data_IF_758259754812
#
_entry.id   IF_758259754812
#
_cell.length_a   1.000
_cell.length_b   1.000
_cell.length_c   1.000
_cell.angle_alpha   90.00
_cell.angle_beta   90.00
_cell.angle_gamma   90.00
#
_symmetry.space_group_name_H-M   'P 1'
#
loop_
_entity.id
_entity.type
_entity.pdbx_description
1 polymer ?
#
# COMPACT_ATOMS: atom_id res chain seq x y z
N UNK A 1 -31.99 16.55 23.09
CA UNK A 1 -30.67 16.72 22.36
C UNK A 1 -29.64 15.89 22.88
N UNK A 2 -29.42 15.01 22.18
CA UNK A 2 -28.50 13.65 22.28
C UNK A 2 -27.19 14.63 22.23
N UNK A 3 -26.40 14.48 23.37
CA UNK A 3 -25.36 14.67 23.36
C UNK A 3 -24.08 13.79 22.90
N UNK A 4 -22.97 14.01 21.71
CA UNK A 4 -21.88 13.30 21.45
C UNK A 4 -20.70 13.43 21.44
N UNK A 5 -19.99 12.59 22.34
CA UNK A 5 -18.46 12.87 22.82
C UNK A 5 -17.48 12.84 21.52
N UNK A 6 -17.75 13.50 20.31
CA UNK A 6 -17.01 13.65 19.21
C UNK A 6 -15.42 13.36 19.62
N UNK A 7 -15.06 13.98 20.09
CA UNK A 7 -13.39 14.00 20.37
C UNK A 7 -12.41 12.68 21.10
N UNK A 8 -13.64 12.04 22.38
CA UNK A 8 -13.27 10.81 22.41
C UNK A 8 -13.97 9.53 21.55
N UNK A 9 -14.59 9.57 20.42
CA UNK A 9 -15.50 8.66 19.53
C UNK A 9 -14.02 8.05 18.96
N UNK A 10 -13.81 6.60 19.27
CA UNK A 10 -12.94 5.87 18.43
C UNK A 10 -12.82 5.81 17.22
N UNK A 11 -13.54 6.51 16.10
CA UNK A 11 -13.69 6.92 14.84
C UNK A 11 -13.33 8.18 14.74
N UNK A 12 -13.10 8.88 15.34
CA UNK A 12 -12.45 10.56 14.97
C UNK A 12 -11.30 10.43 15.39
N UNK A 13 -10.87 9.34 16.10
CA UNK A 13 -9.36 9.66 17.22
C UNK A 13 -8.74 8.56 15.64
N UNK A 14 -9.24 7.22 14.98
CA UNK A 14 -8.85 7.03 13.86
C UNK A 14 -8.34 7.21 13.01
N UNK A 15 -9.64 8.25 12.60
CA UNK A 15 -9.52 9.06 11.35
C UNK A 15 -8.37 10.39 11.58
N UNK A 16 -8.48 10.73 12.59
CA UNK A 16 -7.24 12.22 13.04
C UNK A 16 -5.76 11.30 13.11
N UNK A 17 -5.55 10.39 13.02
CA UNK A 17 -4.44 9.47 13.52
C UNK A 17 -4.22 9.47 11.97
N UNK A 18 -4.82 8.64 10.94
CA UNK A 18 -5.03 8.62 9.70
C UNK A 18 -4.64 9.36 9.01
N UNK A 19 -5.01 10.58 9.53
CA UNK A 19 -4.36 11.83 8.47
C UNK A 19 -3.25 12.22 8.76
N UNK A 20 -2.72 12.08 9.68
CA UNK A 20 -1.41 12.79 10.33
C UNK A 20 -0.60 11.48 10.06
N UNK A 21 -0.82 10.36 9.58
CA UNK A 21 0.23 9.34 9.87
C UNK A 21 0.51 9.80 8.22
N UNK A 22 -0.61 9.86 7.22
CA UNK A 22 -0.44 9.92 5.39
C UNK A 22 0.03 10.90 4.99
N UNK A 23 -0.04 12.14 6.49
CA UNK A 23 0.56 13.21 5.43
C UNK A 23 2.24 13.36 5.69
N UNK A 24 2.44 12.35 6.86
CA UNK A 24 3.86 12.26 7.60
C UNK A 24 4.95 11.89 6.88
N UNK A 25 4.21 10.60 5.99
CA UNK A 25 4.64 9.93 5.12
C UNK A 25 4.45 10.50 3.86
N UNK A 26 3.76 11.27 3.14
CA UNK A 26 3.57 12.00 1.88
C UNK A 26 4.82 12.84 2.13
N UNK A 27 4.66 13.71 2.86
CA UNK A 27 6.02 14.60 3.17
C UNK A 27 7.24 13.74 3.09
N UNK A 28 7.95 12.86 3.79
CA UNK A 28 8.74 12.09 3.62
C UNK A 28 9.35 11.12 2.37
N UNK A 29 7.99 10.86 1.54
CA UNK A 29 8.14 10.20 0.19
C UNK A 29 8.66 11.27 -0.73
N UNK A 30 7.83 12.65 -0.37
CA UNK A 30 7.85 13.49 -1.55
C UNK A 30 9.36 14.07 -1.78
N UNK A 31 9.87 14.55 0.06
CA UNK A 31 11.52 15.27 -0.12
C UNK A 31 12.10 13.93 -0.14
N UNK A 32 12.37 12.55 0.31
CA UNK A 32 13.14 11.72 -0.24
C UNK A 32 13.25 10.98 -1.68
N UNK A 33 12.06 10.76 -1.97
CA UNK A 33 12.15 10.08 -3.19
C UNK A 33 11.36 10.81 -4.64
N UNK A 34 10.68 12.04 -4.19
CA UNK A 34 10.07 12.48 -5.26
C UNK A 34 8.44 11.77 -5.35
N UNK A 35 8.20 10.77 -4.68
CA UNK A 35 7.01 9.95 -4.59
C UNK A 35 5.88 10.62 -3.56
N UNK A 36 4.43 10.48 -4.57
CA UNK A 36 3.54 10.80 -3.47
C UNK A 36 3.10 9.76 -2.59
N UNK A 37 1.85 9.90 -1.85
CA UNK A 37 1.15 8.74 -1.04
C UNK A 37 0.34 7.99 -1.94
N UNK A 38 -0.20 8.69 -2.57
CA UNK A 38 -0.77 8.16 -3.98
C UNK A 38 -0.08 6.89 -4.42
N UNK A 39 1.12 7.35 -5.23
CA UNK A 39 1.93 6.58 -6.00
C UNK A 39 2.18 5.12 -4.81
N UNK A 40 2.78 5.71 -3.96
CA UNK A 40 3.43 4.76 -2.89
C UNK A 40 2.53 3.27 -2.44
N UNK A 41 0.92 3.88 -2.49
CA UNK A 41 -0.07 2.69 -2.36
C UNK A 41 -0.03 1.75 -3.79
N UNK A 42 0.26 2.39 -4.75
CA UNK A 42 0.41 1.48 -5.64
C UNK A 42 1.46 0.93 -6.03
N UNK A 43 2.32 1.02 -5.46
CA UNK A 43 3.76 0.60 -5.56
C UNK A 43 3.60 -0.74 -4.06
N UNK A 44 2.88 0.07 -3.32
CA UNK A 44 2.56 -1.46 -2.32
C UNK A 44 1.48 -2.72 -3.10
N UNK A 45 0.88 -2.37 -4.07
CA UNK A 45 -0.29 -3.32 -4.51
C UNK A 45 0.77 -4.01 -5.03
N UNK A 46 1.79 -3.40 -6.11
CA UNK A 46 2.95 -4.33 -7.41
C UNK A 46 3.62 -4.96 -6.49
N UNK A 47 4.12 -4.67 -4.98
CA UNK A 47 4.71 -5.19 -4.88
C UNK A 47 4.46 -6.74 -4.39
N UNK A 48 3.03 -7.03 -3.91
CA UNK A 48 2.75 -7.93 -3.24
C UNK A 48 2.10 -8.98 -4.56
N UNK A 49 1.64 -8.44 -6.20
CA UNK A 49 1.46 -8.79 -7.46
C UNK A 49 1.68 -7.95 -8.00
N UNK A 50 2.90 -8.07 -9.22
CA UNK A 50 3.40 -7.43 -10.31
C UNK A 50 1.98 -7.43 -11.59
N UNK A 51 1.62 -7.08 -12.51
CA UNK A 51 0.78 -6.78 -13.21
C UNK A 51 -0.73 -7.27 -13.21
N UNK A 52 -0.95 -7.04 -12.17
CA UNK A 52 -2.63 -7.02 -11.55
C UNK A 52 -3.26 -5.46 -12.24
N UNK A 53 -4.66 -5.50 -12.89
CA UNK A 53 -5.23 -4.87 -13.36
C UNK A 53 -5.49 -3.37 -12.66
N UNK A 54 -5.56 -2.37 -13.27
CA UNK A 54 -5.96 -1.15 -13.02
C UNK A 54 -7.38 -1.20 -11.92
N UNK A 55 -8.42 -1.56 -12.16
CA UNK A 55 -9.19 -2.40 -11.79
C UNK A 55 -9.37 -2.71 -10.65
N UNK A 56 -8.57 -4.13 -9.98
CA UNK A 56 -8.14 -4.22 -9.17
C UNK A 56 -7.12 -3.72 -8.32
N UNK A 57 -6.52 -3.07 -8.75
CA UNK A 57 -5.69 -1.87 -7.90
C UNK A 57 -6.62 -1.08 -6.76
N UNK A 58 -7.52 -0.38 -7.86
CA UNK A 58 -8.69 0.36 -7.79
C UNK A 58 -9.45 -0.03 -6.47
N UNK A 59 -9.88 -1.63 -6.87
CA UNK A 59 -10.97 -2.14 -5.29
C UNK A 59 -9.80 -2.42 -4.45
N UNK A 60 -9.20 -2.82 -4.38
CA UNK A 60 -7.99 -3.44 -3.20
C UNK A 60 -7.17 -2.00 -2.60
N UNK A 61 -7.50 -0.85 -3.28
CA UNK A 61 -7.10 0.50 -2.45
C UNK A 61 -8.47 0.98 -1.90
N UNK A 62 -9.56 0.55 -2.20
CA UNK A 62 -10.54 1.23 -1.85
C UNK A 62 -11.32 2.76 -2.81
N UNK A 63 -10.38 2.58 -3.94
CA UNK A 63 -10.24 4.02 -4.56
C UNK A 63 -11.21 3.39 -5.64
N UNK A 64 -12.37 4.80 -6.02
CA UNK A 64 -12.92 4.97 -7.64
C UNK A 64 -12.15 5.05 -8.45
N UNK A 65 -12.38 4.30 -9.85
CA UNK A 65 -11.25 4.11 -10.92
C UNK A 65 -10.34 6.52 -11.25
N UNK A 66 -11.54 6.55 -11.17
CA UNK A 66 -11.31 8.57 -11.27
C UNK A 66 -10.11 9.09 -10.47
N UNK A 67 -10.42 8.41 -9.24
CA UNK A 67 -8.86 8.58 -8.37
C UNK A 67 -7.61 8.14 -8.87
N UNK A 68 -8.16 6.91 -9.21
CA UNK A 68 -6.65 5.96 -9.00
C UNK A 68 -5.86 6.49 -10.73
N UNK A 69 -7.10 7.01 -11.50
CA UNK A 69 -6.24 7.27 -13.42
C UNK A 69 -5.59 7.81 -13.29
N UNK A 70 -5.38 9.43 -12.81
CA UNK A 70 -4.46 10.26 -12.93
C UNK A 70 -3.30 9.96 -12.29
N UNK A 71 -3.41 8.84 -10.92
CA UNK A 71 -2.09 8.40 -10.18
C UNK A 71 -1.21 7.68 -11.14
N UNK A 72 -1.50 6.76 -11.95
CA UNK A 72 -1.16 5.67 -12.77
C UNK A 72 -0.82 6.68 -13.64
N UNK A 73 -1.16 7.84 -14.65
CA UNK A 73 -1.01 8.65 -15.56
C UNK A 73 0.52 9.23 -15.21
N UNK A 74 0.69 9.63 -14.43
CA UNK A 74 1.52 10.22 -13.33
C UNK A 74 2.30 9.35 -13.24
N UNK A 75 2.23 7.72 -12.94
CA UNK A 75 3.44 7.02 -12.69
C UNK A 75 4.31 6.41 -14.21
N UNK A 76 3.21 6.82 -15.22
CA UNK A 76 3.61 5.84 -16.01
C UNK A 76 4.43 7.38 -17.09
N UNK A 77 3.89 8.43 -17.02
CA UNK A 77 4.94 9.97 -17.24
C UNK A 77 6.16 9.82 -16.80
N UNK A 78 6.54 9.19 -15.55
CA UNK A 78 7.26 9.31 -14.85
C UNK A 78 8.38 8.12 -14.98
N UNK A 79 8.04 7.03 -15.85
CA UNK A 79 8.60 5.90 -16.22
C UNK A 79 8.58 4.75 -15.18
N UNK A 80 7.41 5.13 -14.05
CA UNK A 80 7.93 4.13 -12.97
C UNK A 80 6.86 2.68 -12.94
N UNK A 81 5.97 2.66 -14.03
CA UNK A 81 4.95 1.79 -14.61
C UNK A 81 5.03 1.75 -16.23
N UNK A 82 4.27 0.40 -16.36
CA UNK A 82 4.67 0.64 -17.86
C UNK A 82 3.03 0.03 -17.52
N UNK A 83 2.16 0.19 -18.86
CA UNK A 83 0.55 -0.42 -19.18
C UNK A 83 0.60 -1.58 -20.12
N UNK A 84 0.03 -2.58 -20.02
CA UNK A 84 -0.16 -3.52 -20.78
C UNK A 84 -1.42 -3.93 -21.23
N UNK A 85 -2.06 -4.15 -22.56
CA UNK A 85 -3.47 -4.72 -22.37
C UNK A 85 -3.38 -6.35 -21.69
N UNK A 86 -4.27 -6.26 -20.88
CA UNK A 86 -4.76 -7.76 -20.67
C UNK A 86 -5.49 -8.67 -22.16
N UNK A 87 -4.39 -9.50 -22.30
CA UNK A 87 -4.82 -10.62 -23.00
C UNK A 87 -6.18 -11.63 -22.61
N UNK A 88 -6.53 -11.63 -21.96
CA UNK A 88 -7.87 -12.09 -21.18
C UNK A 88 -9.19 -11.24 -21.76
N UNK A 89 -8.57 -9.70 -21.51
CA UNK A 89 -10.10 -8.65 -21.54
C UNK A 89 -9.31 -7.61 -22.25
N UNK A 90 -9.16 -7.10 -23.09
CA UNK A 90 -8.87 -6.24 -23.82
C UNK A 90 -9.06 -4.66 -23.52
N UNK A 91 -10.67 -4.88 -22.47
CA UNK A 91 -10.63 -3.53 -21.82
C UNK A 91 -10.08 -3.00 -20.51
N UNK A 92 -9.10 -3.93 -20.22
CA UNK A 92 -7.91 -3.76 -19.03
C UNK A 92 -6.78 -4.01 -19.51
N UNK A 93 -6.12 -3.17 -18.71
CA UNK A 93 -4.81 -2.77 -18.52
C UNK A 93 -3.96 -3.57 -17.29
N UNK A 94 -3.25 -4.30 -17.53
CA UNK A 94 -2.23 -4.45 -16.61
C UNK A 94 -1.33 -3.51 -16.04
N UNK A 95 -0.77 -3.27 -15.34
CA UNK A 95 0.03 -2.58 -14.56
C UNK A 95 1.55 -3.04 -13.93
N UNK A 96 2.44 -2.92 -14.35
CA UNK A 96 3.89 -3.23 -14.50
C UNK A 96 5.06 -1.94 -13.85
N UNK A 97 6.01 -2.55 -12.65
CA UNK A 97 6.79 -1.72 -11.99
C UNK A 97 8.28 -1.88 -13.34
N UNK A 98 8.54 -0.86 -13.43
CA UNK A 98 9.88 -0.37 -13.96
C UNK A 98 11.08 -0.42 -13.42
N UNK A 99 12.06 -1.15 -13.97
CA UNK A 99 13.58 -1.34 -13.23
C UNK A 99 13.69 0.33 -12.26
N UNK A 100 13.52 1.77 -13.16
CA UNK A 100 13.37 2.66 -12.03
C UNK A 100 12.67 2.63 -10.73
N UNK A 101 11.55 1.79 -11.34
CA UNK A 101 10.53 1.72 -10.03
C UNK A 101 11.05 0.80 -8.66
N UNK A 102 11.86 0.16 -9.09
CA UNK A 102 12.28 -1.16 -8.67
C UNK A 102 13.87 -0.20 -8.07
N UNK A 103 14.12 0.25 -8.72
CA UNK A 103 15.74 0.90 -7.49
C UNK A 103 15.33 2.21 -6.60
N UNK A 104 13.81 2.55 -6.67
CA UNK A 104 13.08 3.71 -5.86
C UNK A 104 12.76 2.48 -4.81
N UNK A 105 12.28 1.37 -4.69
CA UNK A 105 11.47 0.79 -3.52
C UNK A 105 12.52 0.88 -2.16
N UNK A 106 13.58 0.58 -2.23
CA UNK A 106 14.60 0.23 -1.04
C UNK A 106 14.30 1.79 -0.52
N UNK A 107 14.56 2.67 -1.00
CA UNK A 107 14.36 4.20 -0.22
C UNK A 107 13.00 4.21 0.53
N UNK A 108 11.84 4.11 -0.38
CA UNK A 108 10.64 4.34 -0.11
C UNK A 108 9.67 3.31 1.37
N UNK A 109 10.78 2.08 1.33
CA UNK A 109 10.96 1.15 2.60
C UNK A 109 11.14 1.99 3.83
N UNK A 110 12.53 2.32 3.28
CA UNK A 110 13.24 3.26 4.38
C UNK A 110 12.21 4.43 5.02
N UNK A 111 11.86 5.08 3.88
CA UNK A 111 11.05 6.42 4.51
C UNK A 111 9.51 5.84 5.36
N UNK A 112 9.07 4.51 5.24
CA UNK A 112 7.87 3.63 5.73
C UNK A 112 8.54 3.44 7.03
N UNK A 113 9.23 2.97 7.36
CA UNK A 113 9.93 2.72 8.46
C UNK A 113 10.05 3.90 9.26
N UNK A 114 11.25 5.30 8.95
CA UNK A 114 11.12 6.15 9.85
C UNK A 114 10.56 6.64 10.75
N UNK A 115 8.95 6.43 9.71
CA UNK A 115 8.32 7.29 10.16
C UNK A 115 7.46 6.19 11.10
N UNK A 116 7.03 4.68 10.96
CA UNK A 116 6.99 4.08 11.74
C UNK A 116 6.95 4.15 13.26
N UNK A 117 8.80 4.37 13.58
CA UNK A 117 9.46 3.89 14.54
C UNK A 117 9.11 5.62 14.73
N UNK A 118 9.21 6.42 14.60
CA UNK A 118 8.73 7.70 15.20
C UNK A 118 7.48 7.68 15.74
N UNK A 119 6.58 7.29 15.13
CA UNK A 119 5.09 7.29 15.59
C UNK A 119 4.80 6.28 16.77
N UNK A 120 5.53 5.23 16.89
CA UNK A 120 5.25 4.30 17.79
C UNK A 120 6.17 4.89 19.38
N UNK A 121 6.81 5.49 18.99
CA UNK A 121 8.13 6.25 20.03
C UNK A 121 7.20 6.22 21.51
N UNK A 122 8.05 5.87 22.51
CA UNK A 122 7.42 5.70 23.83
C UNK A 122 5.96 4.70 23.77
N UNK A 123 5.90 4.28 22.87
CA UNK A 123 4.58 3.23 23.05
C UNK A 123 5.06 1.34 23.04
N UNK A 124 5.30 1.03 24.29
CA UNK A 124 5.24 -0.38 24.52
C UNK A 124 4.88 -1.42 23.41
N UNK A 125 5.40 -2.45 23.15
CA UNK A 125 5.19 -3.12 22.16
C UNK A 125 4.04 -4.24 22.63
N UNK A 126 3.77 -4.40 23.53
CA UNK A 126 2.42 -5.05 24.10
C UNK A 126 1.17 -3.54 23.79
N UNK A 127 1.47 -2.55 23.67
CA UNK A 127 0.42 -1.84 23.49
C UNK A 127 0.10 -1.12 21.98
N UNK A 128 1.19 -1.92 21.60
CA UNK A 128 1.09 -2.11 19.80
C UNK A 128 0.60 -2.85 19.56
N UNK A 129 0.52 -4.08 20.05
CA UNK A 129 -0.06 -5.26 19.80
C UNK A 129 -1.43 -4.98 20.22
N UNK A 130 -1.87 -4.73 21.18
CA UNK A 130 -3.12 -4.51 21.77
C UNK A 130 -4.00 -3.61 20.56
N UNK A 131 -3.00 -2.65 20.30
CA UNK A 131 -3.79 -1.47 19.43
C UNK A 131 -3.89 -2.40 18.03
N UNK A 132 -3.28 -2.86 17.56
CA UNK A 132 -3.10 -4.00 15.88
C UNK A 132 -4.30 -4.74 16.35
N UNK A 133 -4.66 -5.48 17.20
CA UNK A 133 -5.76 -6.36 17.30
C UNK A 133 -6.39 -5.69 17.37
N UNK A 134 -7.20 -4.68 18.45
CA UNK A 134 -8.31 -4.45 18.43
C UNK A 134 -8.92 -3.18 17.18
N UNK A 135 -7.57 -2.61 16.68
CA UNK A 135 -8.02 -2.35 14.91
C UNK A 135 -8.80 -2.70 14.25
N UNK A 136 -7.74 -4.41 13.88
CA UNK A 136 -8.56 -5.37 13.13
C UNK A 136 -9.44 -5.81 13.55
N UNK A 137 -9.60 -5.67 14.79
CA UNK A 137 -11.47 -6.55 15.27
C UNK A 137 -12.50 -5.00 14.60
N UNK A 138 -11.81 -4.14 15.07
CA UNK A 138 -13.22 -2.89 14.76
C UNK A 138 -13.72 -3.00 13.37
N UNK A 139 -12.49 -3.23 12.04
CA UNK A 139 -13.01 -2.99 11.08
C UNK A 139 -13.44 -4.77 10.94
N UNK A 140 -13.24 -5.85 11.32
CA UNK A 140 -14.00 -6.97 10.68
C UNK A 140 -15.31 -6.70 11.34
N UNK A 141 -16.03 -6.26 12.43
CA UNK A 141 -17.06 -5.78 13.12
C UNK A 141 -17.95 -4.96 12.21
N UNK A 142 -17.06 -3.72 11.55
CA UNK A 142 -17.92 -3.11 10.45
C UNK A 142 -18.23 -3.66 9.31
N UNK A 143 -17.42 -4.76 8.76
CA UNK A 143 -17.37 -5.30 7.60
C UNK A 143 -18.45 -6.15 7.69
N UNK A 144 -18.77 -7.19 8.48
CA UNK A 144 -19.76 -8.18 9.10
C UNK A 144 -21.14 -7.06 9.10
N UNK A 145 -21.20 -6.00 9.32
CA UNK A 145 -22.59 -5.44 9.02
C UNK A 145 -22.61 -4.26 8.59
N UNK A 146 -21.53 -3.93 7.36
CA UNK A 146 -21.95 -3.00 6.47
C UNK A 146 -21.64 -3.56 4.79
N UNK A 147 -21.15 -4.51 5.33
CA UNK A 147 -20.19 -5.02 3.28
C UNK A 147 -19.43 -3.74 3.05
N UNK A 148 -18.48 -3.41 4.02
CA UNK A 148 -17.08 -1.97 3.20
C UNK A 148 -16.17 -2.71 2.39
N UNK A 149 -16.07 -3.66 2.59
CA UNK A 149 -15.12 -4.39 1.19
C UNK A 149 -13.47 -4.05 2.00
N UNK A 150 -13.42 -4.38 3.08
CA UNK A 150 -11.89 -4.09 4.19
C UNK A 150 -11.89 -5.82 3.85
N UNK A 151 -10.78 -6.15 3.08
CA UNK A 151 -9.85 -7.41 2.64
C UNK A 151 -8.69 -7.24 3.75
N UNK A 152 -8.84 -7.41 5.03
CA UNK A 152 -8.55 -7.87 5.98
C UNK A 152 -7.16 -8.51 6.08
N UNK A 153 -7.51 -9.49 5.14
CA UNK A 153 -7.30 -11.21 5.01
C UNK A 153 -5.53 -10.82 4.33
N UNK A 154 -5.10 -9.75 3.09
CA UNK A 154 -3.58 -9.43 3.22
C UNK A 154 -3.08 -8.82 4.26
N UNK A 155 -3.84 -8.08 4.91
CA UNK A 155 -2.24 -8.10 6.37
C UNK A 155 -2.05 -8.52 7.12
N UNK A 156 -2.84 -9.78 7.26
CA UNK A 156 -2.47 -10.45 8.51
C UNK A 156 -1.44 -11.78 8.40
N UNK A 157 -1.42 -11.93 6.93
CA UNK A 157 0.07 -12.73 6.78
C UNK A 157 1.65 -11.76 6.80
N UNK A 158 1.32 -10.59 5.96
CA UNK A 158 2.87 -9.86 6.38
C UNK A 158 3.22 -9.32 7.62
N UNK A 159 2.86 -9.99 8.61
CA UNK A 159 3.20 -9.61 9.89
C UNK A 159 4.09 -10.90 10.43
N UNK A 160 4.01 -12.02 10.18
CA UNK A 160 4.97 -12.79 10.75
C UNK A 160 5.94 -13.25 9.92
N UNK A 161 6.33 -12.12 8.60
CA UNK A 161 7.94 -12.40 8.06
C UNK A 161 8.46 -11.50 8.36
N UNK A 162 9.70 -11.41 9.14
CA UNK A 162 10.76 -10.64 9.03
C UNK A 162 11.52 -10.88 8.01
N UNK A 163 10.92 -11.01 6.94
CA UNK A 163 11.99 -11.84 5.69
C UNK A 163 11.69 -10.92 4.45
N UNK A 164 11.68 -9.77 4.67
CA UNK A 164 11.54 -8.85 3.30
C UNK A 164 12.25 -9.00 2.50
N UNK A 165 13.86 -9.44 3.07
CA UNK A 165 14.84 -9.42 3.05
C UNK A 165 15.32 -10.77 1.81
N UNK A 166 13.94 -11.87 2.17
CA UNK A 166 14.36 -12.92 0.78
C UNK A 166 13.76 -13.18 0.10
N UNK A 167 12.33 -12.18 -0.24
CA UNK A 167 11.75 -12.02 -1.81
C UNK A 167 12.38 -11.52 -2.48
N UNK A 168 13.25 -10.78 -2.52
CA UNK A 168 14.26 -9.98 -3.44
C UNK A 168 15.22 -11.44 -3.49
N UNK A 169 15.66 -12.26 -3.15
CA UNK A 169 16.55 -13.04 -3.83
C UNK A 169 15.88 -14.25 -4.82
N UNK A 170 14.51 -14.27 -4.71
CA UNK A 170 14.36 -15.32 -5.43
C UNK A 170 13.57 -14.42 -6.75
N UNK A 171 13.05 -13.12 -6.75
CA UNK A 171 12.92 -12.33 -8.04
C UNK A 171 14.27 -12.18 -9.45
N UNK A 172 15.69 -12.52 -8.37
CA UNK A 172 16.68 -12.16 -9.19
C UNK A 172 17.05 -13.09 -10.26
N UNK A 173 16.60 -14.60 -9.50
CA UNK A 173 17.17 -15.78 -10.07
C UNK A 173 15.63 -16.21 -11.28
N UNK A 174 14.28 -15.50 -11.22
CA UNK A 174 13.69 -15.86 -12.47
C UNK A 174 13.79 -15.09 -13.52
N UNK A 175 14.74 -13.86 -13.64
CA UNK A 175 15.21 -12.95 -14.67
C UNK A 175 16.10 -13.55 -15.76
N UNK A 176 17.04 -14.40 -15.31
CA UNK A 176 18.50 -15.27 -15.83
C UNK A 176 18.02 -16.07 -17.44
N UNK A 177 16.38 -16.41 -17.07
CA UNK A 177 16.37 -17.36 -18.11
C UNK A 177 15.32 -17.00 -19.29
N UNK A 178 15.49 -15.80 -19.47
CA UNK A 178 14.49 -15.18 -20.71
C UNK A 178 15.89 -14.71 -22.08
N UNK A 179 17.18 -15.15 -22.10
CA UNK A 179 17.77 -14.34 -23.32
C UNK A 179 18.58 -15.58 -23.81
N UNK A 180 17.80 -16.61 -24.32
CA UNK A 180 18.65 -17.30 -25.14
C UNK A 180 17.58 -18.30 -26.53
N UNK A 181 17.07 -17.89 -27.44
CA UNK A 181 16.53 -18.24 -28.67
C UNK A 181 17.09 -17.36 -29.99
N UNK A 182 17.86 -17.59 -30.43
CA UNK A 182 18.07 -16.49 -32.16
C UNK A 182 17.08 -16.78 -32.72
#
# INVERSE_FOLDING_TARGET
MQSYDFQNSIGFIVNRTAKVFVKALDSELREKVGVTFGQWKVFVMLSMQDGITQKEIANRLGLEAATLIPIIDKMEKEGLVVRQVDQADRRNNRIYRTEKADALWDQMIECALKIRKIAVKDISEKHITIMRDSLGKICENLNIHFNVGCDISDTANSAADTSITASNKNLKKKKVNFIGVT
#
